data_IF_677948664133
#
_entry.id   IF_677948664133
#
_cell.length_a   1.000
_cell.length_b   1.000
_cell.length_c   1.000
_cell.angle_alpha   90.00
_cell.angle_beta   90.00
_cell.angle_gamma   90.00
#
_symmetry.space_group_name_H-M   'P 1'
#
loop_
_entity.id
_entity.type
_entity.pdbx_description
1 polymer ?
#
# COMPACT_ATOMS: atom_id res chain seq x y z
N UNK A 1 16.72 4.41 3.57
CA UNK A 1 16.37 4.62 2.29
C UNK A 1 16.07 3.12 2.13
N UNK A 2 14.88 2.48 1.14
CA UNK A 2 14.54 1.12 0.97
C UNK A 2 13.17 1.45 -0.26
N UNK A 3 13.21 0.22 -1.16
CA UNK A 3 12.88 0.16 -2.08
C UNK A 3 11.47 -1.32 -2.44
N UNK A 4 10.82 -1.13 -3.13
CA UNK A 4 9.92 -2.44 -3.45
C UNK A 4 9.82 -2.76 -2.79
N UNK A 5 10.05 -4.50 -2.02
CA UNK A 5 9.84 -5.33 -0.91
C UNK A 5 10.61 -4.59 0.24
N UNK A 6 11.85 -3.65 0.13
CA UNK A 6 12.39 -3.38 1.40
C UNK A 6 11.46 -2.52 1.88
N UNK A 7 10.63 -1.11 1.27
CA UNK A 7 9.98 -0.13 1.28
C UNK A 7 8.78 -1.00 2.25
N UNK A 8 8.15 -2.10 1.63
CA UNK A 8 6.94 -3.09 2.73
C UNK A 8 7.30 -3.26 3.63
N UNK A 9 8.83 -3.38 4.08
CA UNK A 9 8.74 -4.09 5.32
C UNK A 9 8.80 -2.92 6.85
N UNK A 10 8.98 -1.48 6.56
CA UNK A 10 8.23 -0.74 7.26
C UNK A 10 7.17 -0.18 7.52
N UNK A 11 5.98 -0.80 6.37
CA UNK A 11 4.57 -0.55 6.85
C UNK A 11 3.82 -0.98 8.26
N UNK A 12 2.85 -1.56 8.45
CA UNK A 12 2.13 -1.98 9.22
C UNK A 12 2.25 -3.87 8.85
N UNK A 13 2.30 -4.25 7.62
CA UNK A 13 1.71 -5.36 7.17
C UNK A 13 2.18 -5.36 5.55
N UNK A 14 2.56 -6.91 5.41
CA UNK A 14 3.26 -7.49 3.87
C UNK A 14 1.99 -7.96 3.36
N UNK A 15 0.58 -8.27 4.17
CA UNK A 15 0.05 -8.95 3.64
C UNK A 15 -1.10 -8.63 2.14
N UNK A 16 -0.70 -7.16 1.69
CA UNK A 16 -0.25 -7.40 -0.01
C UNK A 16 0.54 -7.67 -1.24
N UNK A 17 1.41 -8.57 -0.16
CA UNK A 17 2.65 -9.45 -1.03
C UNK A 17 1.48 -10.95 -0.85
N UNK A 18 0.85 -11.47 0.20
CA UNK A 18 0.28 -12.04 0.55
C UNK A 18 -1.13 -12.67 -0.99
N UNK A 19 -1.34 -11.31 -1.15
CA UNK A 19 -2.70 -11.40 -1.75
C UNK A 19 -2.19 -11.68 -3.24
N UNK A 20 -0.95 -11.72 -3.87
CA UNK A 20 -0.65 -12.13 -5.37
C UNK A 20 -1.23 -13.38 -5.25
N UNK A 21 -1.51 -14.42 -4.46
CA UNK A 21 -1.29 -15.72 -4.60
C UNK A 21 -2.24 -16.21 -3.58
N UNK A 22 -3.21 -15.65 -2.87
CA UNK A 22 -4.27 -16.02 -1.62
C UNK A 22 -4.80 -15.00 -1.97
N UNK A 23 -6.62 -15.37 -1.81
CA UNK A 23 -7.77 -14.97 -1.76
C UNK A 23 -7.63 -13.82 -0.98
N UNK A 24 -8.68 -12.73 -0.93
CA UNK A 24 -8.60 -11.48 0.45
C UNK A 24 -9.12 -12.36 1.36
N UNK A 25 -10.37 -13.25 1.46
CA UNK A 25 -10.72 -14.08 3.04
C UNK A 25 -9.28 -14.50 3.54
N UNK A 26 -8.68 -15.42 3.15
CA UNK A 26 -7.73 -16.03 3.70
C UNK A 26 -6.74 -15.29 4.16
N UNK A 27 -6.20 -13.98 3.20
CA UNK A 27 -5.26 -13.07 3.74
C UNK A 27 -5.91 -12.21 5.37
N UNK A 28 -7.19 -12.07 4.94
CA UNK A 28 -7.98 -11.45 6.27
C UNK A 28 -7.96 -12.21 7.35
N UNK A 29 -8.02 -13.52 7.29
CA UNK A 29 -7.98 -14.53 8.21
C UNK A 29 -6.41 -14.61 8.39
N UNK A 30 -5.63 -14.59 8.15
CA UNK A 30 -4.03 -14.60 8.63
C UNK A 30 -4.00 -13.06 8.97
N UNK A 31 -4.09 -12.11 8.64
CA UNK A 31 -3.56 -10.88 8.41
C UNK A 31 -2.70 -10.33 10.01
N UNK A 32 -2.74 -11.12 11.08
CA UNK A 32 -1.86 -10.83 12.45
C UNK A 32 -1.10 -11.64 12.15
N UNK A 33 -0.60 -12.72 11.26
CA UNK A 33 0.65 -13.11 11.37
C UNK A 33 1.68 -12.54 9.99
N UNK A 34 0.92 -11.58 9.29
CA UNK A 34 1.45 -10.44 8.24
C UNK A 34 2.51 -9.32 8.60
N UNK A 35 2.58 -9.28 10.05
CA UNK A 35 2.71 -7.68 11.01
C UNK A 35 3.98 -7.87 10.19
N UNK A 36 4.42 -6.68 9.97
CA UNK A 36 5.86 -5.78 9.31
C UNK A 36 6.50 -5.01 10.42
N UNK A 37 7.16 -4.24 10.39
CA UNK A 37 8.18 -3.18 11.38
C UNK A 37 7.53 -2.50 12.05
N UNK A 38 6.16 -1.83 11.25
CA UNK A 38 5.13 -1.30 11.47
C UNK A 38 5.67 0.59 12.33
N UNK A 39 6.39 0.87 11.03
CA UNK A 39 7.06 2.15 11.53
C UNK A 39 6.24 3.12 11.00
N UNK A 40 5.56 3.03 9.51
CA UNK A 40 4.74 3.87 9.37
C UNK A 40 3.17 3.20 9.19
N UNK A 41 1.97 3.72 9.27
CA UNK A 41 0.65 3.68 9.63
C UNK A 41 0.05 3.03 8.18
N UNK A 42 0.21 2.94 7.25
CA UNK A 42 0.06 2.33 5.66
C UNK A 42 0.34 0.85 5.72
N UNK A 43 -0.27 0.26 4.56
CA UNK A 43 0.79 -0.80 3.42
C UNK A 43 0.98 -0.27 2.63
N UNK A 44 1.97 -0.49 1.60
CA UNK A 44 2.50 0.15 0.78
C UNK A 44 2.60 -0.82 -0.43
N UNK A 45 2.30 -0.61 -2.08
CA UNK A 45 1.97 -1.50 -2.85
C UNK A 45 2.77 -0.84 -4.41
N UNK A 46 3.85 -1.33 -4.56
CA UNK A 46 4.95 -1.15 -5.06
C UNK A 46 4.32 -1.68 -6.63
N UNK A 47 5.38 -0.84 -7.94
CA UNK A 47 4.84 -1.23 -8.72
C UNK A 47 2.99 -0.75 -9.85
N UNK A 48 2.95 -0.07 -8.87
CA UNK A 48 1.31 0.05 -9.29
C UNK A 48 1.28 0.06 -11.49
N UNK A 49 2.22 0.95 -11.71
CA UNK A 49 1.79 0.79 -13.41
C UNK A 49 2.12 -0.61 -13.72
N UNK A 50 2.63 -1.72 -13.47
CA UNK A 50 3.29 -2.76 -13.70
C UNK A 50 1.59 -4.08 -13.29
N UNK A 51 0.80 -3.49 -12.77
CA UNK A 51 -0.08 -4.74 -11.61
C UNK A 51 -1.30 -4.60 -12.76
N UNK A 52 -2.03 -5.69 -12.82
CA UNK A 52 -2.61 -6.01 -14.52
C UNK A 52 -4.37 -5.41 -13.25
N UNK A 53 -5.13 -5.24 -13.81
CA UNK A 53 -6.43 -4.56 -12.87
C UNK A 53 -7.19 -5.78 -12.43
N UNK A 54 -7.22 -6.79 -12.35
CA UNK A 54 -7.78 -7.85 -11.72
C UNK A 54 -7.17 -7.83 -10.14
N UNK A 55 -5.47 -7.69 -10.18
CA UNK A 55 -5.39 -7.36 -9.27
C UNK A 55 -5.17 -6.20 -8.24
N UNK A 56 -5.74 -5.38 -9.00
CA UNK A 56 -6.06 -3.67 -8.30
C UNK A 56 -7.33 -3.88 -7.78
N UNK A 57 -8.80 -4.89 -8.00
CA UNK A 57 -9.60 -5.25 -7.93
C UNK A 57 -9.60 -5.62 -6.66
N UNK A 58 -8.77 -6.96 -6.54
CA UNK A 58 -8.20 -7.79 -5.51
C UNK A 58 -7.98 -7.18 -3.84
N UNK A 59 -6.97 -5.39 -4.25
CA UNK A 59 -6.27 -4.75 -3.42
C UNK A 59 -7.45 -3.77 -3.13
N UNK A 60 -8.36 -3.29 -3.47
CA UNK A 60 -9.75 -2.34 -3.38
C UNK A 60 -10.76 -3.05 -2.57
N UNK A 61 -10.77 -4.57 -2.44
CA UNK A 61 -11.94 -5.63 -1.75
C UNK A 61 -11.14 -5.44 -0.31
N UNK A 62 -9.44 -5.54 -0.71
CA UNK A 62 -9.21 -6.08 1.14
C UNK A 62 -9.12 -4.71 1.28
N UNK A 63 -8.80 -3.29 0.66
CA UNK A 63 -9.38 -2.19 1.53
C UNK A 63 -10.37 -2.05 1.84
N UNK A 64 -11.26 -2.36 1.28
CA UNK A 64 -12.70 -2.33 2.48
C UNK A 64 -12.73 -3.15 3.94
N UNK A 65 -11.59 -3.74 3.89
CA UNK A 65 -11.73 -4.37 5.31
C UNK A 65 -11.03 -4.16 5.85
N UNK A 66 -9.65 -3.35 5.85
CA UNK A 66 -8.59 -2.99 6.96
C UNK A 66 -8.89 -1.45 6.77
N UNK A 67 -8.34 -1.09 8.58
CA UNK A 67 -8.47 0.45 8.93
C UNK A 67 -7.29 1.33 8.48
N UNK A 68 -6.35 0.78 7.80
CA UNK A 68 -5.19 1.62 7.28
C UNK A 68 -5.27 2.23 5.97
N UNK A 69 -4.63 3.04 5.34
CA UNK A 69 -4.59 3.43 3.66
C UNK A 69 -3.52 2.22 3.14
N UNK A 70 -3.74 1.96 2.13
CA UNK A 70 -2.92 1.00 1.36
C UNK A 70 -2.39 2.36 -0.13
N UNK A 71 -1.25 2.92 0.23
CA UNK A 71 -0.27 3.91 -0.62
C UNK A 71 -0.03 2.93 -1.95
N UNK A 72 -0.13 3.54 -3.34
CA UNK A 72 0.24 2.43 -4.49
C UNK A 72 1.26 3.63 -5.32
N UNK A 73 2.95 2.81 -5.28
CA UNK A 73 3.63 3.53 -6.28
C UNK A 73 3.93 3.00 -7.52
N UNK A 74 3.96 3.92 -8.65
CA UNK A 74 4.37 4.10 -9.26
C UNK A 74 5.52 4.09 -9.50
N UNK A 75 6.27 3.03 -10.43
CA UNK A 75 8.06 3.03 -10.70
C UNK A 75 8.62 4.46 -10.92
N UNK A 76 9.55 4.67 -9.92
CA UNK A 76 10.45 5.68 -9.89
C UNK A 76 9.48 6.66 -8.85
N UNK A 77 8.52 6.18 -8.21
CA UNK A 77 7.36 7.11 -7.47
C UNK A 77 8.14 6.81 -5.86
N UNK A 78 8.25 7.87 -5.05
CA UNK A 78 8.62 8.14 -3.54
C UNK A 78 7.81 8.34 -2.76
N UNK A 79 7.61 8.04 -1.74
CA UNK A 79 7.29 8.71 -0.54
C UNK A 79 8.96 8.99 0.52
N UNK A 80 8.50 10.58 1.22
CA UNK A 80 9.48 11.20 1.53
C UNK A 80 8.78 11.50 3.15
N UNK A 81 9.33 10.52 4.16
CA UNK A 81 9.32 10.91 5.45
C UNK A 81 10.35 11.86 6.07
N UNK A 82 9.79 13.33 6.08
CA UNK A 82 10.60 14.40 6.50
C UNK A 82 9.97 14.48 8.21
N UNK A 83 9.21 14.13 9.08
CA UNK A 83 8.68 14.17 10.41
C UNK A 83 7.83 12.67 10.53
N UNK A 84 7.94 12.33 11.76
CA UNK A 84 7.08 11.05 12.04
C UNK A 84 5.52 11.45 12.53
N UNK A 85 4.81 10.54 11.09
CA UNK A 85 3.41 10.36 11.19
C UNK A 85 3.29 11.73 9.87
N UNK A 86 3.84 11.93 8.96
CA UNK A 86 3.58 12.61 7.83
C UNK A 86 4.74 11.97 6.82
N UNK A 87 3.89 12.55 5.47
CA UNK A 87 4.61 12.29 4.05
C UNK A 87 4.50 13.00 3.01
N UNK A 88 5.30 13.51 2.32
CA UNK A 88 4.90 14.00 0.89
C UNK A 88 5.56 12.64 -0.02
N UNK A 89 4.71 12.53 -1.34
CA UNK A 89 5.11 11.86 -2.50
C UNK A 89 5.84 12.41 -3.26
N UNK A 90 6.49 12.22 -4.43
CA UNK A 90 6.75 12.53 -5.68
C UNK A 90 6.55 11.57 -6.82
N UNK A 91 6.04 11.75 -7.95
CA UNK A 91 5.29 11.11 -8.90
C UNK A 91 3.76 10.48 -8.96
N UNK A 92 3.77 9.13 -9.23
CA UNK A 92 2.40 8.70 -9.74
C UNK A 92 2.18 8.03 -8.29
N UNK A 93 0.89 8.24 -7.77
CA UNK A 93 0.50 7.37 -6.55
C UNK A 93 -1.05 7.60 -6.38
N UNK A 94 -1.48 6.14 -6.13
CA UNK A 94 -2.91 6.24 -5.81
C UNK A 94 -3.00 5.41 -4.43
N UNK A 95 -4.39 6.12 -3.75
CA UNK A 95 -4.70 6.02 -1.97
C UNK A 95 -5.87 4.86 -2.40
N UNK A 96 -5.70 3.44 -1.60
CA UNK A 96 -6.58 2.49 -1.53
C UNK A 96 -7.07 2.91 0.02
N UNK A 97 -8.79 3.06 -0.13
CA UNK A 97 -9.36 3.11 1.41
C UNK A 97 -11.02 3.01 1.37
N UNK A 98 -11.14 2.22 2.15
CA UNK A 98 -12.32 1.83 2.78
C UNK A 98 -13.20 1.31 1.00
N UNK A 99 -12.45 0.22 0.47
CA UNK A 99 -13.49 -0.15 -0.80
C UNK A 99 -12.65 1.09 -1.74
N UNK A 100 -12.30 2.12 -1.89
CA UNK A 100 -12.59 3.40 -2.95
C UNK A 100 -10.63 3.40 -3.48
N UNK A 101 -10.42 3.18 -4.61
CA UNK A 101 -9.45 3.82 -5.24
C UNK A 101 -9.13 5.74 -5.43
N UNK A 102 -8.72 6.24 -5.12
CA UNK A 102 -8.24 8.05 -5.98
C UNK A 102 -7.12 7.72 -6.34
N UNK A 103 -6.66 9.01 -7.34
CA UNK A 103 -5.29 9.11 -7.57
C UNK A 103 -5.00 10.35 -6.03
N UNK A 104 -3.70 10.04 -5.74
CA UNK A 104 -3.14 11.19 -4.99
C UNK A 104 -2.89 12.39 -6.02
N UNK A 105 -3.87 13.48 -5.36
CA UNK A 105 -3.55 14.92 -5.57
C UNK A 105 -2.25 15.53 -4.94
N UNK A 106 -1.13 15.93 -5.63
CA UNK A 106 -0.70 16.74 -5.31
C UNK A 106 -0.91 18.19 -5.11
N UNK A 107 -0.79 18.34 -3.68
CA UNK A 107 -1.68 19.07 -3.24
C UNK A 107 -0.71 20.70 -3.51
N UNK A 108 -0.88 21.26 -4.45
CA UNK A 108 0.40 22.11 -5.32
C UNK A 108 0.79 22.97 -3.83
N UNK A 109 1.82 23.18 -3.37
CA UNK A 109 2.17 23.91 -2.30
C UNK A 109 2.33 25.36 -2.75
#
# INVERSE_FOLDING_TARGET
IAASGGAMQFTRNVSLFRLVHNPVAAVLAAHNEYKALGMVDYELLPHLNKLPPPFLDKVQRYSASVLHDIVALADGAVLIHEVAGSYRWVGQAVRFRDGVQKPMENVAG
#
